data_IF_747424113119
#
_entry.id   IF_747424113119
#
_cell.length_a   1.000
_cell.length_b   1.000
_cell.length_c   1.000
_cell.angle_alpha   90.00
_cell.angle_beta   90.00
_cell.angle_gamma   90.00
#
_symmetry.space_group_name_H-M   'P 1'
#
loop_
_entity.id
_entity.type
_entity.pdbx_description
1 polymer ?
#
# COMPACT_ATOMS: atom_id res chain seq x y z
N UNK A 1 -6.46 -22.81 18.55
CA UNK A 1 -6.03 -21.18 18.47
C UNK A 1 -7.25 -20.61 17.69
N UNK A 2 -7.98 -19.68 18.37
CA UNK A 2 -9.47 -19.11 17.86
C UNK A 2 -8.29 -18.29 16.58
N UNK A 3 -8.69 -18.29 14.86
CA UNK A 3 -8.14 -17.13 14.19
C UNK A 3 -8.94 -16.03 14.73
N UNK A 4 -8.30 -14.96 15.67
CA UNK A 4 -8.66 -13.88 15.75
C UNK A 4 -8.95 -13.13 14.63
N UNK A 5 -10.20 -12.49 13.99
CA UNK A 5 -10.01 -11.73 12.71
C UNK A 5 -9.54 -10.41 13.19
N UNK A 6 -7.98 -10.02 12.46
CA UNK A 6 -7.36 -9.36 12.50
C UNK A 6 -7.83 -7.96 11.73
N UNK A 7 -8.68 -7.81 12.29
CA UNK A 7 -9.04 -6.39 11.81
C UNK A 7 -8.69 -4.81 12.03
N UNK A 8 -8.76 -3.99 11.80
CA UNK A 8 -8.47 -2.26 12.39
C UNK A 8 -9.88 -2.13 12.61
N UNK A 9 -9.98 -1.37 13.93
CA UNK A 9 -10.85 -0.45 14.27
C UNK A 9 -11.58 0.19 12.84
N UNK A 10 -12.31 1.11 13.27
CA UNK A 10 -12.65 2.39 11.71
C UNK A 10 -11.65 3.64 11.73
N UNK A 11 -11.74 3.50 13.50
CA UNK A 11 -10.67 4.95 13.57
C UNK A 11 -9.16 4.36 13.27
N UNK A 12 -8.98 3.55 13.64
CA UNK A 12 -7.21 3.01 12.93
C UNK A 12 -7.15 2.97 11.76
N UNK A 13 -8.06 2.54 10.57
CA UNK A 13 -8.15 2.33 9.43
C UNK A 13 -8.11 3.91 8.87
N UNK A 14 -8.96 4.95 9.66
CA UNK A 14 -9.46 5.99 8.94
C UNK A 14 -7.94 6.84 9.06
N UNK A 15 -7.50 6.66 10.00
CA UNK A 15 -6.24 7.27 10.10
C UNK A 15 -5.21 6.49 9.52
N UNK A 16 -4.81 5.36 8.88
CA UNK A 16 -3.42 4.94 8.23
C UNK A 16 -4.53 5.54 7.14
N UNK A 17 -5.36 5.17 6.68
CA UNK A 17 -5.81 5.38 5.14
C UNK A 17 -5.55 6.86 4.68
N UNK A 18 -5.80 8.35 5.94
CA UNK A 18 -5.42 9.41 5.40
C UNK A 18 -3.45 9.63 5.64
N UNK A 19 -2.87 9.19 6.06
CA UNK A 19 -1.34 9.18 5.91
C UNK A 19 -1.03 8.43 4.87
N UNK A 20 -1.56 6.85 4.49
CA UNK A 20 -1.17 6.92 2.96
C UNK A 20 -1.88 7.29 1.81
N UNK A 21 -2.90 7.97 2.17
CA UNK A 21 -3.27 9.02 0.98
C UNK A 21 -2.72 10.54 0.92
N UNK A 22 -1.97 10.89 1.71
CA UNK A 22 -1.25 11.99 1.77
C UNK A 22 0.59 11.40 1.23
N UNK A 23 0.87 10.47 1.85
CA UNK A 23 2.32 9.58 0.85
C UNK A 23 2.00 9.27 -0.21
N UNK A 24 0.70 8.73 -0.98
CA UNK A 24 0.66 7.96 -1.94
C UNK A 24 0.59 9.46 -3.30
N UNK A 25 0.28 10.60 -2.98
CA UNK A 25 0.08 11.72 -3.58
C UNK A 25 1.74 12.76 -3.33
N UNK A 26 2.48 12.39 -2.23
CA UNK A 26 3.44 12.63 -1.88
C UNK A 26 4.48 11.88 -2.84
N UNK A 27 4.86 10.58 -2.74
CA UNK A 27 4.80 9.96 -4.28
C UNK A 27 5.12 9.85 -5.32
N UNK A 28 3.71 10.14 -5.95
CA UNK A 28 3.29 10.24 -7.13
C UNK A 28 3.92 11.77 -7.46
N UNK A 29 4.05 12.58 -6.92
CA UNK A 29 4.58 13.85 -6.94
C UNK A 29 6.31 13.93 -7.53
N UNK A 30 6.74 12.61 -7.55
CA UNK A 30 8.53 12.60 -8.15
C UNK A 30 9.38 12.85 -6.77
N UNK A 31 8.80 13.26 -5.19
CA UNK A 31 9.91 13.95 -4.33
C UNK A 31 10.94 12.76 -4.34
N UNK A 32 10.59 11.21 -4.28
CA UNK A 32 12.32 10.37 -4.00
C UNK A 32 13.15 10.46 -4.25
N UNK A 33 14.03 10.39 -4.08
CA UNK A 33 16.01 10.58 -4.66
C UNK A 33 15.67 9.19 -4.78
N UNK A 34 16.58 9.16 -6.35
CA UNK A 34 16.51 7.86 -7.35
C UNK A 34 17.78 7.00 -6.70
N UNK A 35 17.88 7.31 -5.67
CA UNK A 35 19.38 6.46 -4.92
C UNK A 35 19.28 5.03 -4.25
N UNK A 36 17.70 5.29 -3.76
CA UNK A 36 17.20 4.18 -3.12
C UNK A 36 16.32 3.47 -4.12
N UNK A 37 16.71 1.91 -5.06
CA UNK A 37 16.68 1.31 -5.98
C UNK A 37 15.17 0.10 -5.60
N UNK A 38 14.43 0.61 -4.75
CA UNK A 38 12.66 0.43 -4.23
C UNK A 38 11.97 0.49 -5.21
N UNK A 39 10.95 -0.96 -5.05
CA UNK A 39 9.56 -0.50 -5.76
C UNK A 39 9.04 0.53 -6.00
N UNK A 40 9.30 1.42 -5.04
CA UNK A 40 8.66 2.20 -5.56
C UNK A 40 9.14 3.44 -6.33
N UNK A 41 10.56 3.31 -6.60
CA UNK A 41 11.36 4.07 -7.66
C UNK A 41 10.77 3.18 -8.88
N UNK A 42 10.87 2.01 -9.18
CA UNK A 42 10.58 1.00 -10.24
C UNK A 42 8.85 1.42 -10.28
N UNK A 43 7.70 1.95 -9.86
CA UNK A 43 7.00 2.84 -9.96
C UNK A 43 6.88 3.64 -10.48
N UNK A 44 7.40 4.48 -9.71
CA UNK A 44 7.40 6.34 -10.63
C UNK A 44 7.83 6.17 -11.75
N UNK A 45 9.08 5.41 -12.17
CA UNK A 45 9.76 5.23 -13.79
C UNK A 45 9.16 4.67 -14.48
N UNK A 46 7.85 4.27 -14.15
CA UNK A 46 6.77 3.49 -14.87
C UNK A 46 5.68 4.35 -15.13
N UNK A 47 5.37 5.69 -14.92
CA UNK A 47 4.43 6.43 -14.53
C UNK A 47 4.88 8.02 -15.03
N UNK A 48 3.75 8.85 -15.91
CA UNK A 48 4.33 9.69 -16.31
C UNK A 48 3.92 11.27 -15.21
N UNK A 49 4.89 11.76 -14.37
CA UNK A 49 4.12 12.53 -13.57
C UNK A 49 3.19 13.75 -13.97
N UNK A 50 2.28 13.79 -12.76
CA UNK A 50 1.45 14.85 -13.15
C UNK A 50 1.90 16.56 -12.27
N UNK A 51 1.99 17.35 -13.40
CA UNK A 51 2.71 18.53 -12.97
C UNK A 51 1.51 19.46 -12.10
N UNK A 52 0.16 18.92 -11.89
CA UNK A 52 -0.52 19.41 -11.83
C UNK A 52 -1.04 18.65 -10.31
N UNK A 53 -0.71 18.94 -8.93
CA UNK A 53 -1.21 18.27 -7.91
C UNK A 53 -2.54 18.99 -7.35
N UNK A 54 -3.32 18.02 -8.11
CA UNK A 54 -4.87 17.86 -7.43
C UNK A 54 -5.19 17.44 -6.06
N UNK A 55 -4.44 16.86 -5.56
CA UNK A 55 -4.37 16.20 -4.17
C UNK A 55 -3.49 16.70 -3.29
N UNK A 56 -4.01 17.01 -1.59
CA UNK A 56 -3.12 17.30 -0.52
C UNK A 56 -1.80 16.62 -0.51
N UNK A 57 -0.85 16.92 -0.59
CA UNK A 57 1.22 15.88 0.10
C UNK A 57 1.42 16.30 1.37
N UNK A 58 1.89 14.75 1.96
CA UNK A 58 2.77 14.96 3.25
C UNK A 58 3.92 16.04 3.21
N UNK A 59 4.28 16.47 4.29
CA UNK A 59 6.06 17.19 4.23
C UNK A 59 7.27 15.70 3.86
N UNK A 60 8.11 16.33 3.32
CA UNK A 60 8.85 15.73 2.62
C UNK A 60 9.28 14.88 3.47
N UNK A 61 9.73 14.94 5.16
CA UNK A 61 10.00 14.31 6.24
C UNK A 61 8.97 13.14 6.78
N UNK A 62 8.03 13.65 6.47
CA UNK A 62 6.46 12.23 6.69
C UNK A 62 6.83 11.79 5.43
N UNK A 63 7.10 12.32 4.20
CA UNK A 63 6.87 11.14 2.76
C UNK A 63 8.15 9.88 3.05
N UNK A 64 9.53 10.38 3.70
CA UNK A 64 10.62 10.24 4.05
C UNK A 64 10.21 8.72 4.87
N UNK A 65 9.22 9.04 6.03
CA UNK A 65 9.23 7.95 7.10
C UNK A 65 8.46 7.03 6.82
N UNK A 66 7.35 7.13 6.33
CA UNK A 66 6.16 6.59 5.77
C UNK A 66 7.40 5.55 4.75
N UNK A 67 7.55 6.24 3.53
CA UNK A 67 8.45 5.09 3.00
C UNK A 67 9.01 4.44 2.99
N UNK A 68 10.15 4.93 4.14
CA UNK A 68 10.97 3.32 5.09
C UNK A 68 10.18 2.63 5.66
N UNK A 69 8.77 2.60 6.74
CA UNK A 69 8.03 1.88 6.94
C UNK A 69 7.80 1.18 5.85
N UNK A 70 6.55 1.18 5.13
CA UNK A 70 6.05 0.63 3.69
C UNK A 70 7.18 -0.21 3.22
N UNK A 71 8.17 0.60 2.75
CA UNK A 71 9.21 -0.35 2.29
C UNK A 71 9.77 -2.04 3.32
N UNK A 72 10.16 -1.14 4.60
CA UNK A 72 10.42 -2.54 5.19
C UNK A 72 9.51 -3.47 5.60
N UNK A 73 8.09 -3.16 5.64
CA UNK A 73 6.72 -3.83 5.92
C UNK A 73 6.19 -4.83 4.45
N UNK A 74 6.47 -4.20 3.25
CA UNK A 74 5.83 -4.64 2.14
C UNK A 74 6.81 -5.59 1.26
N UNK A 75 8.51 -4.79 1.79
CA UNK A 75 9.29 -5.86 0.99
C UNK A 75 9.14 -7.04 0.44
N UNK A 76 8.82 -7.92 1.40
CA UNK A 76 8.59 -9.29 1.32
C UNK A 76 7.47 -9.72 0.77
N UNK A 77 6.34 -9.10 -0.04
CA UNK A 77 5.41 -9.31 -1.25
C UNK A 77 5.25 -8.00 -1.89
N UNK A 78 5.67 -8.48 -3.17
CA UNK A 78 6.48 -7.37 -4.25
C UNK A 78 4.75 -7.21 -4.90
N UNK A 79 3.85 -7.72 -4.68
CA UNK A 79 2.28 -8.23 -5.57
C UNK A 79 1.68 -7.16 -4.56
N UNK A 80 1.57 -7.24 -3.43
CA UNK A 80 0.63 -6.75 -2.57
C UNK A 80 1.62 -5.34 -2.45
N UNK A 81 2.76 -5.07 -2.92
CA UNK A 81 3.26 -3.79 -2.75
C UNK A 81 2.93 -2.81 -4.07
N UNK A 82 2.89 -3.47 -5.26
CA UNK A 82 2.29 -2.88 -6.44
C UNK A 82 0.64 -2.32 -6.56
N UNK A 83 0.15 -3.23 -5.88
CA UNK A 83 -1.19 -2.69 -5.50
C UNK A 83 -1.78 -1.80 -4.50
N UNK A 84 -0.71 -1.20 -3.74
CA UNK A 84 -0.99 -1.11 -2.35
C UNK A 84 -0.11 0.45 -3.65
N UNK A 85 0.50 0.79 -3.99
CA UNK A 85 1.43 1.80 -4.69
C UNK A 85 -0.17 2.33 -5.81
N UNK A 86 -0.26 1.13 -6.75
CA UNK A 86 -1.46 1.59 -7.73
C UNK A 86 -3.14 2.17 -7.02
N UNK A 87 -3.21 1.86 -5.76
CA UNK A 87 -4.35 2.54 -5.02
C UNK A 87 -4.00 3.82 -4.24
N UNK A 88 -2.89 3.85 -3.40
CA UNK A 88 -2.49 4.71 -2.81
C UNK A 88 -1.60 6.10 -3.67
N UNK A 89 -0.86 6.14 -4.51
CA UNK A 89 -0.78 6.75 -5.41
C UNK A 89 -1.22 7.34 -6.79
N UNK A 90 -1.39 6.07 -7.60
CA UNK A 90 -2.23 6.33 -8.72
C UNK A 90 -3.43 6.55 -8.43
N UNK A 91 -4.35 6.39 -7.50
CA UNK A 91 -5.61 6.97 -7.14
C UNK A 91 -6.41 6.28 -7.94
N UNK A 92 -6.06 4.61 -8.09
CA UNK A 92 -6.86 3.91 -9.41
C UNK A 92 -7.60 3.64 -8.27
N UNK A 93 -8.93 3.08 -8.73
CA UNK A 93 -10.23 2.58 -7.66
C UNK A 93 -9.86 1.00 -7.75
N UNK A 94 -9.96 0.03 -7.00
CA UNK A 94 -10.30 -1.34 -6.52
C UNK A 94 -10.68 -2.15 -7.84
N UNK A 95 -11.80 -1.28 -8.61
CA UNK A 95 -12.21 -2.49 -9.62
C UNK A 95 -11.07 -1.86 -10.98
N UNK A 96 -10.70 -0.76 -11.01
CA UNK A 96 -9.88 -0.70 -12.35
C UNK A 96 -8.17 -1.67 -11.98
N UNK A 97 -7.80 -2.51 -10.64
CA UNK A 97 -6.87 -2.53 -10.19
C UNK A 97 -6.98 -4.11 -10.70
N UNK A 98 -8.75 -4.56 -9.88
CA UNK A 98 -9.31 -6.34 -10.12
C UNK A 98 -8.88 -6.39 -11.48
N UNK A 99 -9.66 -5.23 -12.62
CA UNK A 99 -9.83 -5.46 -13.60
C UNK A 99 -8.26 -5.59 -14.63
N UNK A 100 -7.00 -5.20 -14.26
CA UNK A 100 -5.61 -5.66 -14.82
C UNK A 100 -5.39 -6.57 -13.96
N UNK A 101 -5.38 -6.73 -12.98
CA UNK A 101 -4.95 -8.15 -12.24
C UNK A 101 -6.05 -9.50 -12.74
N UNK A 102 -7.18 -9.18 -13.09
CA UNK A 102 -7.63 -10.26 -14.06
C UNK A 102 -7.42 -10.45 -15.30
N UNK A 103 -6.71 -9.43 -15.86
CA UNK A 103 -6.00 -9.45 -17.50
C UNK A 103 -5.36 -9.99 -17.37
N UNK A 104 -4.53 -10.05 -16.38
CA UNK A 104 -3.05 -10.31 -16.30
C UNK A 104 -3.07 -11.81 -15.73
N UNK A 105 -3.86 -12.46 -14.86
CA UNK A 105 -3.97 -13.44 -14.08
C UNK A 105 -3.44 -15.22 -15.10
N UNK A 106 -2.98 -15.66 -14.90
CA UNK A 106 -2.72 -17.06 -14.92
C UNK A 106 -3.92 -18.46 -14.16
N UNK A 107 -4.27 -18.75 -15.51
CA UNK A 107 -4.99 -19.79 -14.65
C UNK A 107 -4.39 -20.73 -13.49
N UNK A 108 -5.19 -21.28 -12.67
CA UNK A 108 -4.72 -22.07 -11.67
C UNK A 108 -5.67 -22.84 -10.97
N UNK A 109 -5.22 -23.85 -10.11
CA UNK A 109 -6.03 -25.05 -10.17
C UNK A 109 -6.70 -24.35 -8.91
N UNK A 110 -8.49 -24.51 -9.12
CA UNK A 110 -9.05 -23.99 -8.15
C UNK A 110 -10.39 -25.55 -8.29
N UNK A 111 -10.34 -25.47 -6.51
CA UNK A 111 -11.01 -26.63 -5.89
C UNK A 111 -12.64 -26.31 -6.39
N UNK A 112 -13.25 -27.02 -7.21
CA UNK A 112 -14.56 -27.06 -7.71
C UNK A 112 -15.50 -28.09 -7.08
N UNK A 113 -17.02 -28.17 -6.68
CA UNK A 113 -17.63 -28.95 -6.44
C UNK A 113 -17.80 -30.81 -6.71
N UNK A 114 -17.07 -30.42 -8.27
CA UNK A 114 -16.87 -31.63 -9.23
C UNK A 114 -15.01 -32.41 -9.06
N UNK A 115 -14.41 -31.51 -8.19
CA UNK A 115 -12.88 -31.97 -7.91
C UNK A 115 -12.15 -30.49 -8.36
N UNK A 116 -11.26 -30.87 -8.59
CA UNK A 116 -10.10 -29.43 -8.87
C UNK A 116 -10.15 -28.97 -10.34
N UNK A 117 -10.25 -28.13 -10.78
CA UNK A 117 -10.61 -27.63 -12.39
C UNK A 117 -9.00 -26.58 -12.31
N UNK A 118 -8.67 -26.69 -13.52
CA UNK A 118 -7.07 -25.31 -13.71
C UNK A 118 -8.45 -24.21 -14.76
N UNK A 119 -8.33 -23.22 -14.16
CA UNK A 119 -9.48 -22.16 -14.84
C UNK A 119 -8.53 -20.47 -14.49
N UNK A 120 -9.01 -19.89 -15.53
CA UNK A 120 -8.45 -18.58 -14.56
C UNK A 120 -9.81 -17.76 -13.87
N UNK A 121 -9.01 -17.07 -12.67
CA UNK A 121 -10.23 -16.73 -11.72
C UNK A 121 -11.40 -15.64 -12.85
N UNK A 122 -12.30 -15.77 -11.97
CA UNK A 122 -13.22 -14.78 -12.19
C UNK A 122 -12.65 -13.43 -12.05
N UNK A 123 -13.59 -12.25 -12.64
CA UNK A 123 -12.87 -11.00 -12.03
C UNK A 123 -13.68 -10.92 -10.50
N UNK A 124 -14.66 -11.40 -10.19
CA UNK A 124 -15.26 -11.39 -8.77
C UNK A 124 -14.48 -11.42 -8.06
N UNK A 125 -13.38 -12.99 -8.30
CA UNK A 125 -12.53 -13.51 -7.53
C UNK A 125 -11.14 -12.59 -7.52
N UNK A 126 -10.99 -11.98 -8.72
CA UNK A 126 -9.62 -10.72 -8.51
C UNK A 126 -10.48 -9.90 -7.43
N UNK A 127 -11.30 -9.40 -7.76
CA UNK A 127 -11.75 -7.73 -6.96
C UNK A 127 -11.64 -8.18 -5.68
N UNK A 128 -12.26 -9.46 -5.02
CA UNK A 128 -12.34 -9.84 -3.32
C UNK A 128 -10.67 -9.86 -3.00
N UNK A 129 -9.96 -11.08 -4.01
CA UNK A 129 -8.24 -11.29 -3.72
C UNK A 129 -7.56 -9.76 -3.33
N UNK A 130 -8.41 -8.68 -4.34
CA UNK A 130 -7.64 -6.98 -3.89
C UNK A 130 -7.84 -6.56 -2.52
N UNK A 131 -8.97 -6.38 -2.49
CA UNK A 131 -9.78 -6.24 -1.31
C UNK A 131 -9.26 -6.77 -0.03
N UNK A 132 -8.52 -8.09 -0.57
CA UNK A 132 -8.14 -8.97 1.32
C UNK A 132 -6.20 -8.17 1.05
N UNK A 133 -6.17 -7.94 -0.15
CA UNK A 133 -4.53 -7.54 -0.06
C UNK A 133 -4.05 -6.34 0.31
N UNK A 134 -5.43 -5.37 -0.10
CA UNK A 134 -5.23 -4.53 0.62
C UNK A 134 -5.38 -4.12 2.30
N UNK A 135 -6.56 -4.81 2.54
CA UNK A 135 -7.10 -4.95 3.96
C UNK A 135 -6.06 -5.19 4.88
N UNK A 136 -4.96 -6.30 4.51
CA UNK A 136 -4.10 -7.07 5.12
C UNK A 136 -2.77 -6.32 5.10
N UNK A 137 -2.43 -5.22 4.41
CA UNK A 137 -1.40 -4.12 4.02
C UNK A 137 -1.56 -3.34 4.49
N UNK A 138 -2.85 -2.64 4.82
CA UNK A 138 -2.54 -2.11 5.70
C UNK A 138 -2.82 -2.14 7.07
N UNK A 139 -3.43 -3.36 7.64
CA UNK A 139 -3.40 -3.95 8.68
C UNK A 139 -1.45 -4.32 9.33
N UNK A 140 -1.02 -4.82 8.33
CA UNK A 140 0.05 -4.77 8.56
C UNK A 140 1.39 -3.42 8.76
N UNK A 141 0.48 -2.73 7.83
CA UNK A 141 1.57 -1.63 7.65
C UNK A 141 0.76 -0.62 9.56
N UNK A 142 -0.08 -0.46 10.20
CA UNK A 142 -0.64 0.58 10.82
C UNK A 142 0.00 0.47 12.17
N UNK A 143 0.31 -0.59 12.92
CA UNK A 143 1.29 -1.14 14.18
C UNK A 143 2.41 -0.09 13.69
N UNK A 144 3.95 -0.39 13.09
CA UNK A 144 5.28 -0.25 12.39
C UNK A 144 4.75 1.56 12.15
N UNK A 145 4.14 1.88 11.77
CA UNK A 145 3.53 3.54 11.51
C UNK A 145 3.29 4.46 12.61
N UNK A 146 2.22 4.18 13.31
CA UNK A 146 2.10 4.21 14.63
C UNK A 146 3.25 4.82 15.44
N UNK A 147 4.26 3.22 15.53
CA UNK A 147 5.30 3.37 16.69
C UNK A 147 6.32 3.89 15.93
N UNK A 148 6.67 4.38 14.94
CA UNK A 148 7.83 5.55 13.66
C UNK A 148 7.01 6.89 14.49
N UNK A 149 6.02 7.00 14.16
CA UNK A 149 5.55 8.81 14.53
C UNK A 149 5.64 8.91 16.35
N UNK A 150 5.07 7.65 16.93
CA UNK A 150 5.73 7.72 18.10
C UNK A 150 7.29 8.36 18.49
N UNK A 151 8.13 7.58 17.78
CA UNK A 151 9.31 7.44 18.16
C UNK A 151 10.27 9.10 17.77
N UNK A 152 9.04 9.35 16.11
CA UNK A 152 10.01 10.41 16.19
C UNK A 152 8.94 11.82 16.95
N UNK A 153 8.18 11.85 17.32
CA UNK A 153 7.61 12.74 18.46
C UNK A 153 8.75 12.85 19.80
N UNK A 154 9.07 11.61 19.95
CA UNK A 154 10.01 11.87 21.14
C UNK A 154 11.24 12.12 21.02
N UNK A 155 11.96 12.12 19.93
CA UNK A 155 13.06 12.76 19.66
C UNK A 155 13.30 14.15 19.27
N UNK A 156 12.14 14.57 18.99
CA UNK A 156 11.85 15.82 18.40
C UNK A 156 11.74 16.44 20.18
N UNK A 157 11.29 16.16 20.83
CA UNK A 157 11.30 17.08 22.11
C UNK A 157 12.34 17.27 23.28
N UNK A 158 13.43 15.57 22.97
CA UNK A 158 14.78 15.60 23.46
C UNK A 158 15.59 16.99 22.98
N UNK A 159 15.79 16.89 21.56
CA UNK A 159 16.18 18.18 21.05
C UNK A 159 16.38 19.52 21.37
N UNK A 160 15.31 19.76 21.97
CA UNK A 160 14.24 21.11 22.33
C UNK A 160 14.60 21.60 23.45
N UNK A 161 15.08 20.13 24.61
CA UNK A 161 16.27 20.44 25.67
C UNK A 161 17.14 20.81 26.02
N UNK A 162 17.95 20.32 25.07
CA UNK A 162 19.38 20.45 24.87
C UNK A 162 20.01 22.05 24.11
#
# INVERSE_FOLDING_TARGET
MGIRNYELTKEQHDWIDSWLSLWGAWVYSGRIDKRQMNMIYKFMVSVEPSNNPTRPVCNDDDGMLISQVVDSVMYIDMKAYGILLSYYAHSLSRYAIASYYHKVANPRKMMTRSGGRLKKPSHRTCRREVDEILSASVYMLYLPLKNAFKIRKRVSKVKKVA
#
